data_IF_410286085856
#
_entry.id   IF_410286085856
#
_cell.length_a   1.000
_cell.length_b   1.000
_cell.length_c   1.000
_cell.angle_alpha   90.00
_cell.angle_beta   90.00
_cell.angle_gamma   90.00
#
_symmetry.space_group_name_H-M   'P 1'
#
loop_
_entity.id
_entity.type
_entity.pdbx_description
1 polymer ?
#
# COMPACT_ATOMS: atom_id res chain seq x y z
N UNK A 1 -20.87 1.16 -26.55
CA UNK A 1 -19.40 1.11 -26.23
C UNK A 1 -19.43 2.24 -24.62
N UNK A 2 -19.40 1.23 -23.71
CA UNK A 2 -19.19 1.91 -22.10
C UNK A 2 -17.46 2.30 -21.58
N UNK A 3 -17.01 3.20 -22.03
CA UNK A 3 -15.77 3.51 -21.42
C UNK A 3 -15.62 4.06 -20.08
N UNK A 4 -15.06 3.03 -18.93
CA UNK A 4 -14.65 3.63 -17.56
C UNK A 4 -13.39 3.45 -17.06
N UNK A 5 -12.92 4.96 -17.01
CA UNK A 5 -11.62 5.39 -16.51
C UNK A 5 -11.59 5.46 -14.95
N UNK A 6 -10.20 4.71 -14.31
CA UNK A 6 -10.01 4.90 -12.91
C UNK A 6 -8.60 4.96 -12.59
N UNK A 7 -8.45 5.33 -11.54
CA UNK A 7 -6.84 5.54 -10.75
C UNK A 7 -6.64 4.19 -10.04
N UNK A 8 -5.25 3.55 -10.42
CA UNK A 8 -4.61 2.35 -9.16
C UNK A 8 -3.37 3.14 -8.89
N UNK A 9 -3.19 3.12 -7.79
CA UNK A 9 -1.24 2.95 -7.36
C UNK A 9 -0.33 2.71 -8.37
N UNK A 10 0.50 3.38 -8.54
CA UNK A 10 1.40 2.74 -9.85
C UNK A 10 2.38 1.43 -9.07
N UNK A 11 2.65 1.48 -8.11
CA UNK A 11 3.49 0.43 -7.14
C UNK A 11 2.01 -0.50 -6.58
N UNK A 12 2.94 -1.77 -7.00
CA UNK A 12 2.61 -2.85 -6.50
C UNK A 12 2.55 -3.14 -4.57
N UNK A 13 1.89 -3.90 -4.18
CA UNK A 13 2.14 -4.05 -2.65
C UNK A 13 2.96 -4.53 -2.45
N UNK A 14 3.67 -5.58 -3.11
CA UNK A 14 5.20 -5.96 -2.72
C UNK A 14 6.48 -4.70 -2.79
N UNK A 15 6.19 -3.81 -3.25
CA UNK A 15 6.69 -2.37 -3.18
C UNK A 15 7.20 -1.75 -2.18
N UNK A 16 5.21 -1.83 -1.47
CA UNK A 16 5.07 -1.38 -0.01
C UNK A 16 5.78 -2.09 1.05
N UNK A 17 6.08 -3.41 0.96
CA UNK A 17 6.60 -4.47 1.81
C UNK A 17 7.93 -4.28 2.11
N UNK A 18 8.45 -4.43 1.05
CA UNK A 18 9.93 -4.12 0.87
C UNK A 18 10.10 -1.97 1.50
N UNK A 19 9.70 -1.42 1.24
CA UNK A 19 10.19 -0.56 2.06
C UNK A 19 9.80 -0.37 2.95
N UNK A 20 8.70 -0.60 3.45
CA UNK A 20 8.50 -0.93 5.24
C UNK A 20 9.77 -1.96 6.05
N UNK A 21 9.95 -3.15 5.52
CA UNK A 21 11.40 -3.63 6.04
C UNK A 21 12.21 -2.75 6.13
N UNK A 22 12.70 -2.36 4.78
CA UNK A 22 13.51 -1.48 5.06
C UNK A 22 13.58 0.00 5.91
N UNK A 23 12.31 0.58 5.75
CA UNK A 23 12.60 1.59 6.53
C UNK A 23 12.31 1.24 8.20
N UNK A 24 11.69 -0.26 8.89
CA UNK A 24 12.03 -0.36 10.24
C UNK A 24 13.82 -1.03 10.34
N UNK A 25 14.12 -1.75 9.23
CA UNK A 25 15.47 -1.66 9.55
C UNK A 25 16.55 -0.56 9.70
N UNK A 26 16.44 0.41 8.98
CA UNK A 26 17.11 1.54 8.91
C UNK A 26 16.80 1.97 10.66
N UNK A 27 15.24 2.00 10.88
CA UNK A 27 14.95 2.85 12.37
C UNK A 27 15.70 2.30 13.04
N UNK A 28 15.32 0.79 13.34
CA UNK A 28 16.62 0.01 14.50
C UNK A 28 17.83 0.22 14.35
N UNK A 29 18.55 0.60 13.08
CA UNK A 29 19.73 0.42 13.04
C UNK A 29 20.14 2.28 13.81
N UNK A 30 19.39 3.18 13.53
CA UNK A 30 19.53 4.34 13.95
C UNK A 30 19.11 4.66 15.54
N UNK A 31 18.08 3.72 16.09
CA UNK A 31 18.14 3.68 17.44
C UNK A 31 19.26 3.12 18.19
N UNK A 32 19.75 1.68 17.58
CA UNK A 32 20.66 1.21 18.05
C UNK A 32 22.07 2.19 17.88
N UNK A 33 22.40 2.99 17.04
CA UNK A 33 23.47 4.14 17.00
C UNK A 33 22.90 5.27 18.33
N UNK A 34 21.68 5.61 18.26
CA UNK A 34 21.38 6.33 19.61
C UNK A 34 21.70 5.68 20.68
N UNK A 35 21.61 4.68 20.67
CA UNK A 35 22.15 3.88 22.26
C UNK A 35 23.29 3.75 22.90
N UNK A 36 24.30 3.98 21.20
CA UNK A 36 25.70 3.80 21.62
C UNK A 36 26.26 5.15 21.14
N UNK A 37 25.77 6.05 20.80
CA UNK A 37 26.20 7.36 20.77
C UNK A 37 25.92 8.15 22.27
N UNK A 38 24.70 7.99 22.80
CA UNK A 38 24.09 8.00 24.55
C UNK A 38 25.12 7.47 24.98
N UNK A 39 25.63 6.16 25.19
CA UNK A 39 26.70 5.38 25.91
C UNK A 39 25.48 4.82 26.85
N UNK A 40 24.13 4.85 26.58
CA UNK A 40 23.38 3.88 27.21
C UNK A 40 23.42 2.55 27.28
N UNK A 41 23.95 1.92 26.10
CA UNK A 41 23.94 0.96 26.17
C UNK A 41 25.01 0.27 26.82
N UNK A 42 25.98 1.15 27.37
CA UNK A 42 27.30 0.56 28.43
C UNK A 42 26.56 0.38 29.93
N UNK A 43 25.91 1.35 30.46
CA UNK A 43 24.94 0.99 31.66
C UNK A 43 24.80 2.67 32.13
N UNK A 44 24.00 3.13 33.23
CA UNK A 44 23.91 4.31 33.75
C UNK A 44 24.85 5.01 34.11
N UNK A 45 26.52 4.84 33.97
CA UNK A 45 27.69 5.50 34.46
C UNK A 45 27.88 6.00 33.39
N UNK A 46 28.01 5.46 32.15
CA UNK A 46 28.37 6.30 30.87
C UNK A 46 27.34 6.97 29.85
N UNK A 47 26.13 6.91 30.29
CA UNK A 47 24.86 7.90 29.63
C UNK A 47 24.87 9.10 30.13
N UNK A 48 24.26 9.63 30.00
CA UNK A 48 23.43 11.28 30.60
C UNK A 48 23.79 11.27 31.62
N UNK A 49 24.35 12.32 32.53
CA UNK A 49 24.22 12.10 33.66
C UNK A 49 22.71 12.74 34.59
N UNK A 50 22.05 12.93 34.09
CA UNK A 50 20.47 13.03 34.12
C UNK A 50 19.69 11.54 34.39
N UNK A 51 20.48 10.69 33.65
CA UNK A 51 19.79 9.28 33.82
C UNK A 51 20.38 8.40 35.19
N UNK A 52 21.66 8.81 35.77
CA UNK A 52 22.34 8.45 36.78
C UNK A 52 21.39 8.54 38.04
N UNK A 53 20.59 10.20 37.82
CA UNK A 53 19.58 10.39 38.63
C UNK A 53 18.52 9.76 38.90
N UNK A 54 18.01 9.75 37.65
CA UNK A 54 16.62 8.94 37.38
C UNK A 54 17.10 8.05 36.48
N UNK A 55 17.40 7.06 36.63
CA UNK A 55 17.25 5.95 35.93
C UNK A 55 16.22 4.90 35.21
N UNK A 56 14.94 5.45 35.76
CA UNK A 56 13.50 4.61 35.10
C UNK A 56 13.35 5.95 34.00
N UNK A 57 13.65 7.01 33.83
CA UNK A 57 13.36 7.55 32.76
C UNK A 57 14.53 7.40 31.46
N UNK A 58 15.35 6.35 31.81
CA UNK A 58 16.14 6.30 30.31
C UNK A 58 15.36 5.34 29.75
N UNK A 59 14.46 4.12 30.70
CA UNK A 59 13.90 2.67 30.36
C UNK A 59 12.91 3.40 29.90
N UNK A 60 11.97 4.52 30.13
CA UNK A 60 10.70 5.28 29.41
C UNK A 60 11.31 5.94 28.38
N UNK A 61 12.37 6.37 28.03
CA UNK A 61 12.91 6.94 26.88
C UNK A 61 12.83 6.31 25.75
N UNK A 62 14.10 4.46 26.11
CA UNK A 62 14.25 3.56 25.41
C UNK A 62 12.44 2.74 24.73
N UNK A 63 11.89 2.77 25.55
CA UNK A 63 10.64 2.12 25.31
C UNK A 63 9.63 3.21 23.76
N UNK A 64 9.61 4.48 24.95
CA UNK A 64 8.91 5.42 23.68
C UNK A 64 9.70 5.65 22.62
N UNK A 65 11.23 5.65 22.35
CA UNK A 65 11.67 5.50 20.96
C UNK A 65 12.21 4.47 19.98
N UNK A 66 11.57 3.90 20.56
CA UNK A 66 11.47 2.11 19.38
C UNK A 66 10.27 2.04 18.77
N UNK A 67 9.12 2.49 19.06
CA UNK A 67 7.93 2.51 18.52
C UNK A 67 8.05 4.14 17.69
N UNK A 68 8.67 4.94 17.76
CA UNK A 68 8.83 6.33 16.97
C UNK A 68 9.87 5.46 16.12
N UNK A 69 10.92 5.77 15.87
CA UNK A 69 11.67 4.62 14.98
C UNK A 69 11.64 3.82 14.64
N UNK A 70 10.73 2.88 14.47
CA UNK A 70 9.52 1.95 13.99
C UNK A 70 8.52 2.37 13.00
N UNK A 71 7.93 3.45 13.31
CA UNK A 71 6.85 4.66 12.86
C UNK A 71 6.95 5.62 11.54
N UNK A 72 7.62 6.17 12.17
CA UNK A 72 8.18 7.00 11.62
C UNK A 72 8.78 6.79 9.77
N UNK A 73 9.75 5.86 9.68
CA UNK A 73 10.07 5.15 8.34
C UNK A 73 8.64 4.80 7.70
N UNK A 74 8.08 3.80 8.83
CA UNK A 74 7.23 3.03 8.22
C UNK A 74 6.04 4.44 7.56
N UNK A 75 6.29 5.40 8.14
CA UNK A 75 5.24 6.31 7.45
C UNK A 75 5.97 6.94 6.30
N UNK A 76 7.10 7.51 6.03
CA UNK A 76 7.85 7.54 4.48
C UNK A 76 7.72 6.25 3.94
N UNK A 77 7.51 5.31 3.66
CA UNK A 77 7.56 4.19 3.07
C UNK A 77 6.29 4.23 2.59
N UNK A 78 5.21 4.49 3.46
CA UNK A 78 4.04 4.76 3.09
C UNK A 78 3.65 5.61 1.86
N UNK A 79 3.99 7.28 2.63
CA UNK A 79 3.93 7.98 1.52
C UNK A 79 5.21 8.17 0.21
N UNK A 80 5.79 7.55 0.31
CA UNK A 80 6.60 7.14 -1.16
C UNK A 80 5.70 6.25 -2.16
N UNK A 81 5.38 5.12 -1.40
CA UNK A 81 4.89 4.34 -1.94
C UNK A 81 3.42 4.86 -2.54
N UNK A 82 2.51 5.65 -1.88
CA UNK A 82 1.46 6.60 -2.11
C UNK A 82 1.36 7.37 -3.27
N UNK A 83 2.52 7.75 -3.74
CA UNK A 83 3.19 9.09 -4.10
C UNK A 83 1.77 9.65 -5.53
N UNK A 84 2.39 8.12 -6.28
CA UNK A 84 2.22 8.09 -7.87
C UNK A 84 1.07 7.09 -7.85
N UNK A 85 -0.13 7.54 -8.53
CA UNK A 85 -0.98 6.91 -9.56
C UNK A 85 -0.89 6.63 -11.10
N UNK A 86 -1.69 5.62 -11.17
CA UNK A 86 -1.75 5.59 -12.85
C UNK A 86 -3.24 5.91 -13.67
N UNK A 87 -3.85 6.24 -14.52
CA UNK A 87 -4.82 6.28 -14.85
C UNK A 87 -4.90 4.69 -15.81
N UNK A 88 -6.09 4.08 -15.76
CA UNK A 88 -6.73 3.29 -16.21
C UNK A 88 -7.95 3.61 -16.85
N UNK A 89 -8.34 2.29 -17.80
CA UNK A 89 -9.80 2.47 -18.20
C UNK A 89 -10.12 1.01 -19.08
N UNK A 90 -11.01 0.53 -18.75
CA UNK A 90 -12.12 -0.27 -19.08
C UNK A 90 -13.14 0.11 -20.22
N UNK A 91 -12.90 -0.68 -21.23
CA UNK A 91 -14.16 -0.36 -22.58
C UNK A 91 -14.18 -1.59 -23.06
N UNK A 92 -16.05 -1.44 -22.36
CA UNK A 92 -17.02 -2.25 -22.51
C UNK A 92 -18.01 -2.40 -23.71
N UNK A 93 -17.56 -3.77 -24.29
CA UNK A 93 -18.37 -3.77 -25.70
C UNK A 93 -18.98 -4.95 -25.54
N UNK A 94 -20.19 -5.56 -25.84
CA UNK A 94 -21.36 -6.77 -26.23
C UNK A 94 -20.49 -7.69 -25.52
N UNK A 95 -19.36 -8.40 -26.28
CA UNK A 95 -18.90 -10.10 -25.97
C UNK A 95 -17.25 -10.07 -25.41
N UNK A 96 -16.86 -8.30 -25.35
CA UNK A 96 -15.40 -8.66 -24.29
C UNK A 96 -14.93 -7.28 -23.56
N UNK A 97 -14.16 -7.00 -22.94
CA UNK A 97 -13.92 -5.65 -22.27
C UNK A 97 -12.15 -5.77 -22.49
N UNK A 98 -11.72 -4.25 -22.90
CA UNK A 98 -10.75 -4.18 -23.09
C UNK A 98 -10.15 -3.07 -21.52
N UNK A 99 -9.31 -3.53 -21.09
CA UNK A 99 -8.57 -3.43 -19.86
C UNK A 99 -7.32 -2.97 -20.30
N UNK A 100 -6.66 -1.23 -20.24
CA UNK A 100 -5.82 -0.74 -20.41
C UNK A 100 -5.14 -0.17 -19.07
N UNK A 101 -4.11 -1.08 -19.03
CA UNK A 101 -3.51 -0.90 -17.87
C UNK A 101 -2.36 -0.75 -17.97
N UNK A 102 -1.08 -0.29 -17.50
CA UNK A 102 0.15 0.26 -17.38
C UNK A 102 0.55 0.47 -19.30
N UNK A 103 -0.13 1.09 -20.15
CA UNK A 103 -0.54 1.28 -21.40
C UNK A 103 0.02 -0.11 -22.60
N UNK A 104 -0.73 -1.30 -21.61
CA UNK A 104 -1.04 -2.20 -22.13
C UNK A 104 -2.62 -2.65 -22.60
N UNK A 105 -3.33 -2.81 -23.49
CA UNK A 105 -4.49 -3.12 -23.83
C UNK A 105 -4.43 -4.50 -23.77
N UNK A 106 -5.69 -5.19 -22.98
CA UNK A 106 -5.64 -6.40 -22.83
C UNK A 106 -7.08 -7.14 -22.82
N UNK A 107 -7.09 -7.91 -24.11
CA UNK A 107 -8.65 -8.00 -24.12
C UNK A 107 -9.50 -9.06 -23.03
N UNK A 108 -10.33 -9.00 -22.70
CA UNK A 108 -10.79 -10.12 -21.41
C UNK A 108 -12.14 -10.38 -22.44
N UNK A 109 -12.60 -11.65 -22.41
CA UNK A 109 -13.55 -12.07 -23.48
C UNK A 109 -14.55 -12.29 -21.79
N UNK A 110 -15.75 -12.23 -22.42
CA UNK A 110 -17.29 -12.48 -21.28
C UNK A 110 -16.98 -13.89 -20.73
N UNK A 111 -16.45 -13.85 -19.45
CA UNK A 111 -16.80 -15.21 -18.76
C UNK A 111 -15.15 -15.76 -18.51
N UNK A 112 -14.22 -15.58 -18.97
CA UNK A 112 -13.10 -15.70 -18.49
C UNK A 112 -12.67 -14.85 -17.68
N UNK A 113 -13.17 -14.01 -16.51
CA UNK A 113 -12.46 -13.15 -15.92
C UNK A 113 -12.94 -13.68 -14.50
N UNK A 114 -11.94 -13.82 -13.57
CA UNK A 114 -11.85 -14.17 -12.20
C UNK A 114 -12.23 -13.22 -11.68
N UNK A 115 -12.69 -12.01 -11.25
CA UNK A 115 -12.20 -11.28 -9.78
C UNK A 115 -11.95 -12.10 -8.57
N UNK A 116 -10.91 -11.54 -7.80
CA UNK A 116 -10.70 -12.25 -6.53
C UNK A 116 -10.51 -11.11 -5.79
N UNK A 117 -11.41 -10.67 -5.10
CA UNK A 117 -11.17 -9.63 -3.48
C UNK A 117 -10.49 -10.24 -2.19
N UNK A 118 -9.23 -10.40 -2.01
CA UNK A 118 -8.57 -11.08 -0.43
C UNK A 118 -9.08 -10.54 0.71
N UNK A 119 -9.52 -11.46 1.16
CA UNK A 119 -9.92 -11.56 2.70
C UNK A 119 -8.48 -11.91 3.56
N UNK A 120 -8.61 -11.30 4.69
CA UNK A 120 -8.65 -9.60 5.48
C UNK A 120 -8.41 -9.04 4.16
N UNK A 121 -8.68 -7.53 3.76
CA UNK A 121 -8.31 -6.36 3.40
C UNK A 121 -6.83 -5.74 3.87
N UNK A 122 -6.14 -5.69 3.63
CA UNK A 122 -4.72 -4.43 4.18
C UNK A 122 -5.88 -3.23 4.90
N UNK A 123 -5.60 -2.96 6.16
CA UNK A 123 -6.01 -1.27 6.67
C UNK A 123 -5.58 -0.16 5.71
N UNK A 124 -4.40 -0.09 4.46
CA UNK A 124 -4.10 1.30 4.00
C UNK A 124 -4.75 1.22 2.54
N UNK A 125 -5.08 0.04 1.96
CA UNK A 125 -5.64 -0.09 0.80
C UNK A 125 -6.36 -0.95 0.39
N UNK A 126 -7.07 -0.98 -1.13
CA UNK A 126 -7.95 -1.90 -1.27
C UNK A 126 -6.88 -2.43 -2.64
N UNK A 127 -7.11 -3.90 -2.63
CA UNK A 127 -6.37 -5.01 -3.72
C UNK A 127 -7.42 -5.41 -4.22
N UNK A 128 -7.31 -5.96 -5.69
CA UNK A 128 -8.33 -6.62 -6.55
C UNK A 128 -7.59 -7.46 -7.24
N UNK A 129 -7.55 -8.57 -7.65
CA UNK A 129 -7.24 -9.49 -8.50
C UNK A 129 -7.39 -10.29 -9.73
N UNK A 130 -7.48 -9.69 -10.16
CA UNK A 130 -7.98 -10.23 -11.87
C UNK A 130 -6.74 -11.28 -12.27
N UNK A 131 -7.93 -12.36 -12.35
CA UNK A 131 -7.29 -13.53 -12.64
C UNK A 131 -7.73 -13.75 -14.14
N UNK A 132 -6.85 -14.14 -15.49
CA UNK A 132 -7.21 -14.28 -16.94
C UNK A 132 -6.92 -15.68 -16.71
N UNK A 133 -7.66 -16.51 -17.92
CA UNK A 133 -6.79 -17.81 -18.34
C UNK A 133 -5.02 -17.80 -18.20
N UNK A 134 -4.53 -16.50 -18.95
CA UNK A 134 -3.22 -16.10 -19.39
C UNK A 134 -2.14 -16.01 -18.36
N UNK A 135 -2.91 -15.04 -17.16
CA UNK A 135 -2.38 -13.79 -16.51
C UNK A 135 -2.91 -13.62 -15.37
N UNK A 136 -2.47 -13.08 -14.39
CA UNK A 136 -2.91 -12.32 -13.32
C UNK A 136 -2.23 -10.82 -12.92
N UNK A 137 -3.45 -10.11 -12.57
CA UNK A 137 -3.40 -8.87 -12.75
C UNK A 137 -3.96 -7.87 -11.09
N UNK A 138 -2.85 -7.45 -10.97
CA UNK A 138 -3.44 -7.22 -9.50
C UNK A 138 -3.58 -5.63 -9.53
N UNK A 139 -4.63 -5.33 -9.02
CA UNK A 139 -4.65 -3.82 -8.80
C UNK A 139 -5.03 -3.39 -7.41
N UNK A 140 -4.53 -2.31 -7.22
CA UNK A 140 -4.80 -1.34 -6.02
C UNK A 140 -5.10 -0.26 -5.88
N UNK A 141 -6.31 -0.01 -5.34
CA UNK A 141 -7.12 1.31 -5.26
C UNK A 141 -5.53 2.45 -4.70
N UNK A 142 -6.11 3.39 -5.68
CA UNK A 142 -5.11 4.58 -5.00
C UNK A 142 -5.41 5.32 -3.49
N UNK A 143 -4.47 5.31 -3.00
CA UNK A 143 -4.29 5.90 -1.57
C UNK A 143 -5.21 7.55 -1.62
N UNK A 144 -4.61 8.16 -2.68
CA UNK A 144 -5.04 9.57 -2.74
C UNK A 144 -6.30 9.70 -3.52
N UNK A 145 -7.35 9.18 -4.06
CA UNK A 145 -8.54 9.49 -4.01
C UNK A 145 -9.18 8.44 -2.64
N UNK A 146 -9.06 8.11 -2.34
CA UNK A 146 -9.07 7.55 -1.17
C UNK A 146 -9.33 9.04 0.25
N UNK A 147 -7.80 9.59 0.49
CA UNK A 147 -7.86 10.41 0.96
C UNK A 147 -8.64 11.43 0.49
N UNK A 148 -9.22 12.32 -0.66
CA UNK A 148 -9.56 13.36 -1.79
C UNK A 148 -10.91 12.96 -1.43
N UNK A 149 -11.86 11.53 -0.53
CA UNK A 149 -13.16 11.66 -0.71
C UNK A 149 -14.01 11.91 -1.62
N UNK A 150 -13.22 12.24 -2.97
CA UNK A 150 -13.47 12.28 -4.53
C UNK A 150 -13.84 10.93 -4.96
N UNK A 151 -15.00 10.44 -4.36
CA UNK A 151 -16.27 8.97 -4.39
C UNK A 151 -16.56 9.07 -6.23
N UNK A 152 -16.52 9.76 -6.73
CA UNK A 152 -17.14 10.21 -8.05
C UNK A 152 -16.67 10.04 -9.08
N UNK A 153 -17.15 8.82 -9.64
CA UNK A 153 -16.98 8.38 -11.07
C UNK A 153 -15.58 8.06 -11.49
N UNK A 154 -14.09 7.89 -10.53
CA UNK A 154 -12.81 7.47 -11.14
C UNK A 154 -12.81 6.55 -10.26
N UNK A 155 -13.40 5.74 -9.38
CA UNK A 155 -12.73 4.75 -8.26
C UNK A 155 -12.66 3.31 -9.22
N UNK A 156 -11.51 2.76 -8.67
CA UNK A 156 -11.25 1.36 -9.25
C UNK A 156 -12.14 0.76 -8.62
N UNK A 157 -12.83 0.77 -7.80
CA UNK A 157 -14.17 0.04 -6.89
C UNK A 157 -15.38 -0.05 -7.63
N UNK A 158 -15.48 1.32 -8.93
CA UNK A 158 -16.45 1.43 -9.32
C UNK A 158 -16.64 0.51 -10.88
N UNK A 159 -14.90 0.54 -11.54
CA UNK A 159 -14.62 -0.07 -12.27
C UNK A 159 -14.53 -1.93 -12.31
N UNK A 160 -14.31 -2.21 -11.13
CA UNK A 160 -14.43 -3.85 -10.15
C UNK A 160 -16.01 -3.61 -10.71
N UNK A 161 -16.64 -3.23 -10.20
CA UNK A 161 -18.50 -3.75 -9.83
C UNK A 161 -18.93 -3.30 -11.39
N UNK A 162 -18.65 -2.22 -12.21
CA UNK A 162 -18.82 -2.62 -13.54
C UNK A 162 -18.48 -3.75 -14.34
N UNK A 163 -17.64 -4.35 -14.11
CA UNK A 163 -16.82 -5.83 -14.32
C UNK A 163 -17.64 -6.81 -14.17
N UNK A 164 -18.03 -6.73 -12.63
CA UNK A 164 -18.76 -8.09 -12.13
C UNK A 164 -20.33 -7.92 -12.66
N UNK A 165 -20.65 -7.25 -12.63
CA UNK A 165 -21.82 -6.76 -13.39
C UNK A 165 -22.32 -7.08 -14.49
N UNK A 166 -21.26 -6.99 -15.44
CA UNK A 166 -20.61 -6.96 -16.76
C UNK A 166 -20.66 -8.83 -17.04
N UNK A 167 -20.03 -9.15 -15.89
CA UNK A 167 -19.97 -10.97 -15.75
C UNK A 167 -21.53 -11.74 -15.69
N UNK A 168 -22.34 -11.25 -14.62
CA UNK A 168 -23.94 -11.43 -14.35
C UNK A 168 -24.55 -11.30 -15.00
N UNK A 169 -24.33 -10.44 -16.10
CA UNK A 169 -25.53 -10.49 -17.39
C UNK A 169 -25.37 -11.30 -18.46
N UNK A 170 -25.48 -13.02 -18.16
CA UNK A 170 -25.57 -13.69 -18.86
C UNK A 170 -27.41 -13.08 -19.18
N UNK A 171 -27.26 -12.72 -20.43
CA UNK A 171 -28.45 -12.80 -21.00
C UNK A 171 -28.31 -14.28 -22.10
#
# INVERSE_FOLDING_TARGET
MKKIKFRYNKYRPDVLYILVILGVGLGLLAFFGFLKITGIDKGPEYGPVYFRQHPMHAVYLIFALIPIFMLVPTWFAKKIWSHEDLEGHIDLYENYALLNWREQEIQINKGDLVIKIPKPQPFWYETYILKLPDRKITLVSSVRENKEKKRGKRSLNIAIRALSDYKGSKK
#
